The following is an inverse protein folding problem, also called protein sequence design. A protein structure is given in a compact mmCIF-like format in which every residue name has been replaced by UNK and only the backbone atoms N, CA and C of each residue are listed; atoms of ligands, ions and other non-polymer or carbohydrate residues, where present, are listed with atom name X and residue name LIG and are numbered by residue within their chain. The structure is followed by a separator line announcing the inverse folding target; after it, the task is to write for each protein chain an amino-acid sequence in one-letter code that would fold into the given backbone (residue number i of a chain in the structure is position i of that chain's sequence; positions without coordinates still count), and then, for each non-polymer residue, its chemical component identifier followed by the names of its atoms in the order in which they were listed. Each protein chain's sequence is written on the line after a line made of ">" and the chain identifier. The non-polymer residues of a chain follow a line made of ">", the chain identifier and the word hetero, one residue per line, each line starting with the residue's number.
data_IF_045541661001
#
_entry.id   IF_045541661001
#
_cell.length_a   1.000
_cell.length_b   1.000
_cell.length_c   1.000
_cell.angle_alpha   90.00
_cell.angle_beta   90.00
_cell.angle_gamma   90.00
#
_symmetry.space_group_name_H-M   'P 1'
#
loop_
_entity.id
_entity.type
_entity.pdbx_description
1 polymer ?
#
# COMPACT_ATOMS: atom_id res chain seq x y z
N UNK A 1 31.04 27.90 25.32
CA UNK A 1 29.50 28.51 25.83
C UNK A 1 29.37 29.59 24.49
N UNK A 2 30.01 30.61 24.40
CA UNK A 2 29.56 31.47 24.03
C UNK A 2 30.31 31.54 22.45
N UNK A 3 31.22 30.77 22.51
CA UNK A 3 31.64 30.05 20.59
C UNK A 3 30.55 29.64 20.02
N UNK A 4 29.90 28.72 20.92
CA UNK A 4 28.55 27.73 20.07
C UNK A 4 27.54 29.04 19.64
N UNK A 5 27.13 29.94 20.87
CA UNK A 5 26.11 30.26 20.63
C UNK A 5 26.75 31.40 18.97
N UNK A 6 27.80 32.25 18.41
CA UNK A 6 28.40 32.66 17.31
C UNK A 6 27.95 32.16 16.65
N UNK A 7 28.86 30.74 16.90
CA UNK A 7 28.45 29.48 15.20
C UNK A 7 26.91 29.38 15.55
N UNK A 8 26.68 29.22 15.92
CA UNK A 8 25.20 28.88 16.02
C UNK A 8 24.11 30.39 14.98
N UNK A 9 24.43 31.03 15.63
CA UNK A 9 24.32 32.38 15.01
C UNK A 9 24.62 32.90 13.79
N UNK A 10 25.86 32.34 13.18
CA UNK A 10 26.23 32.09 11.80
C UNK A 10 25.40 31.55 10.85
N UNK A 11 25.46 30.19 11.37
CA UNK A 11 24.67 29.01 10.27
C UNK A 11 23.54 29.59 10.49
N UNK A 12 22.46 30.17 11.37
CA UNK A 12 21.06 30.38 11.34
C UNK A 12 21.06 31.34 10.54
N UNK A 13 21.97 32.45 10.46
CA UNK A 13 22.27 34.14 9.31
C UNK A 13 22.38 33.56 7.98
N UNK A 14 23.00 32.32 7.87
CA UNK A 14 23.36 32.07 6.66
C UNK A 14 22.33 31.13 6.16
N UNK A 15 21.98 30.54 6.72
CA UNK A 15 20.78 29.69 6.66
C UNK A 15 19.75 30.44 5.82
N UNK A 16 19.20 31.05 6.52
CA UNK A 16 18.28 32.31 6.01
C UNK A 16 18.84 33.43 5.18
N UNK A 17 20.08 33.75 4.71
CA UNK A 17 20.06 34.67 3.73
C UNK A 17 20.61 33.71 2.39
N UNK A 18 21.38 32.60 2.04
CA UNK A 18 21.64 31.44 1.41
C UNK A 18 19.86 30.93 1.04
N UNK A 19 19.30 30.75 1.48
CA UNK A 19 17.74 30.18 1.34
C UNK A 19 17.19 31.13 0.37
N UNK A 20 17.29 32.60 0.89
CA UNK A 20 16.59 33.86 0.78
C UNK A 20 17.43 33.74 -1.15
N UNK A 21 18.47 34.12 -1.18
CA UNK A 21 19.41 34.02 -2.59
C UNK A 21 19.01 32.94 -3.47
N UNK A 22 19.07 31.85 -2.76
CA UNK A 22 18.54 30.40 -3.73
C UNK A 22 16.88 30.86 -4.08
N UNK A 23 15.65 30.98 -3.36
CA UNK A 23 14.38 31.52 -3.63
C UNK A 23 14.60 32.46 -4.86
N UNK A 24 15.17 33.43 -4.81
CA UNK A 24 15.37 34.46 -5.78
C UNK A 24 15.65 33.81 -7.22
N UNK A 25 16.78 32.58 -6.97
CA UNK A 25 17.39 32.49 -8.53
C UNK A 25 16.21 31.34 -8.85
N UNK A 26 15.78 30.53 -8.07
CA UNK A 26 14.94 29.52 -8.60
C UNK A 26 13.71 29.50 -8.84
N UNK A 27 12.87 31.01 -8.26
CA UNK A 27 12.05 31.04 -8.77
C UNK A 27 11.85 32.22 -10.28
N UNK A 28 12.42 32.91 -10.15
CA UNK A 28 13.17 33.67 -12.00
C UNK A 28 13.19 32.41 -12.73
N UNK A 29 14.27 31.16 -12.48
CA UNK A 29 13.92 30.59 -13.69
C UNK A 29 12.50 29.41 -13.75
N UNK A 30 11.73 29.39 -12.66
CA UNK A 30 10.62 28.61 -12.50
C UNK A 30 9.78 29.51 -14.05
N UNK A 31 9.71 30.64 -13.78
CA UNK A 31 9.04 31.43 -14.33
C UNK A 31 9.30 31.34 -15.98
N UNK A 32 10.28 31.69 -15.92
CA UNK A 32 11.29 31.54 -17.16
C UNK A 32 11.17 29.78 -18.21
N UNK A 33 10.89 28.62 -17.38
CA UNK A 33 10.56 27.26 -17.56
C UNK A 33 9.36 27.19 -18.16
N UNK A 34 8.21 27.88 -17.59
CA UNK A 34 7.46 27.38 -17.69
C UNK A 34 6.50 26.29 -16.02
N UNK A 35 7.00 26.36 -14.97
CA UNK A 35 7.04 25.96 -14.12
C UNK A 35 6.55 26.82 -12.49
N UNK A 36 5.85 27.77 -12.90
CA UNK A 36 5.45 28.33 -11.95
C UNK A 36 4.43 28.16 -11.12
N UNK A 37 3.27 27.47 -11.68
CA UNK A 37 1.70 27.11 -11.57
C UNK A 37 2.46 25.85 -10.63
N UNK A 38 3.65 24.75 -10.76
CA UNK A 38 4.29 23.92 -10.17
C UNK A 38 4.48 24.32 -8.50
N UNK A 39 5.03 25.26 -8.67
CA UNK A 39 5.91 25.87 -7.19
C UNK A 39 4.30 26.52 -6.33
N UNK A 40 3.82 27.30 -6.83
CA UNK A 40 2.82 28.19 -6.43
C UNK A 40 1.96 26.68 -5.85
N UNK A 41 1.23 25.99 -6.49
CA UNK A 41 0.22 24.61 -6.43
C UNK A 41 1.07 24.00 -5.19
N UNK A 42 2.33 24.03 -4.81
CA UNK A 42 3.34 23.21 -3.94
C UNK A 42 3.34 23.30 -2.69
N UNK A 43 3.24 25.19 -2.97
CA UNK A 43 3.49 26.15 -1.88
C UNK A 43 2.23 26.43 -0.80
N UNK A 44 1.31 26.15 -1.30
CA UNK A 44 -0.21 26.67 -1.05
C UNK A 44 -0.55 25.43 -0.20
N UNK A 45 0.26 23.98 -0.55
CA UNK A 45 0.26 22.84 0.66
C UNK A 45 0.75 23.20 2.11
N UNK A 46 1.70 24.13 1.68
CA UNK A 46 2.57 24.36 2.96
C UNK A 46 1.85 24.24 4.47
N UNK A 47 0.84 25.27 4.57
CA UNK A 47 0.27 25.59 5.64
C UNK A 47 -1.02 24.48 5.70
N UNK A 48 -1.68 23.91 5.51
CA UNK A 48 -2.31 22.69 5.12
C UNK A 48 -1.36 21.66 5.62
N UNK A 49 -0.07 21.37 5.58
CA UNK A 49 0.22 20.24 5.49
C UNK A 49 1.02 20.91 7.29
N UNK A 50 1.61 21.48 7.45
CA UNK A 50 2.23 22.30 8.98
C UNK A 50 1.26 22.31 9.80
N UNK A 51 -0.16 22.81 9.63
CA UNK A 51 -1.05 22.14 10.13
C UNK A 51 -1.72 20.68 10.36
N UNK A 52 -1.26 19.66 9.97
CA UNK A 52 -1.84 18.13 9.68
C UNK A 52 0.00 17.63 10.65
N UNK A 53 0.95 18.04 10.21
CA UNK A 53 2.11 17.71 11.11
C UNK A 53 2.22 17.84 12.47
N UNK A 54 1.61 19.72 12.91
CA UNK A 54 1.59 19.60 14.36
C UNK A 54 0.51 19.21 15.16
N UNK A 55 -0.61 19.02 14.44
CA UNK A 55 -1.95 18.82 14.93
C UNK A 55 -2.02 17.75 15.48
N UNK A 56 -1.46 16.70 14.83
CA UNK A 56 -1.59 15.08 14.75
C UNK A 56 -3.15 14.04 15.61
N UNK A 57 -2.62 12.95 15.35
CA UNK A 57 -4.31 12.22 15.34
C UNK A 57 -3.99 11.89 16.94
N UNK A 58 -5.14 11.39 17.52
CA UNK A 58 -5.08 11.43 19.34
C UNK A 58 -5.29 9.78 19.03
N UNK A 59 -4.54 9.24 20.29
CA UNK A 59 -4.51 7.64 19.81
C UNK A 59 -5.13 7.38 21.29
N UNK A 60 -6.04 5.92 21.45
CA UNK A 60 -6.14 5.19 22.42
C UNK A 60 -5.24 4.39 22.99
N UNK A 61 -4.42 4.89 23.93
CA UNK A 61 -3.06 3.92 24.46
C UNK A 61 -3.66 2.79 25.22
N UNK A 62 -4.48 3.01 25.73
CA UNK A 62 -4.83 1.62 26.52
C UNK A 62 -5.11 0.42 25.71
N UNK A 63 -6.38 0.80 24.74
CA UNK A 63 -6.61 0.06 23.68
C UNK A 63 -5.03 -0.05 22.98
N UNK A 64 -4.13 0.36 22.71
CA UNK A 64 -3.26 0.18 21.85
C UNK A 64 -2.01 -0.87 22.71
N UNK A 65 -2.36 -0.87 23.73
CA UNK A 65 -1.16 -1.24 25.30
C UNK A 65 -1.89 -2.79 25.04
N UNK A 66 -3.32 -3.09 25.39
CA UNK A 66 -3.58 -4.56 25.27
C UNK A 66 -3.43 -5.20 24.34
N UNK A 67 -3.58 -4.69 23.01
CA UNK A 67 -3.54 -5.27 21.41
C UNK A 67 -2.08 -5.56 21.48
N UNK A 68 -0.90 -4.69 21.93
CA UNK A 68 0.68 -5.27 21.77
C UNK A 68 0.27 -6.36 22.52
N UNK A 69 -0.10 -6.87 24.08
CA UNK A 69 0.31 -7.64 24.36
C UNK A 69 -0.36 -8.99 23.97
N UNK A 70 -1.45 -8.84 23.51
CA UNK A 70 -2.35 -9.89 22.51
C UNK A 70 -1.48 -10.03 21.34
N UNK A 71 -0.83 -9.50 20.54
CA UNK A 71 -0.13 -10.04 19.32
C UNK A 71 1.41 -10.46 19.69
N UNK A 72 1.71 -9.58 20.75
CA UNK A 72 3.40 -10.31 21.35
C UNK A 72 2.37 -11.92 21.87
N UNK A 73 1.95 -12.34 22.56
CA UNK A 73 1.66 -13.21 22.38
C UNK A 73 1.20 -13.96 21.43
N UNK A 74 0.60 -13.98 20.58
CA UNK A 74 0.34 -14.41 19.25
C UNK A 74 1.43 -14.91 18.67
N UNK A 75 2.65 -13.92 18.42
CA UNK A 75 3.97 -14.08 17.73
C UNK A 75 4.34 -15.31 18.54
N UNK A 76 4.65 -14.88 19.80
CA UNK A 76 5.62 -16.01 20.56
C UNK A 76 4.68 -17.98 20.33
N UNK A 77 3.24 -17.77 20.84
CA UNK A 77 2.49 -18.94 20.20
C UNK A 77 2.90 -19.38 18.68
N UNK A 78 3.27 -18.61 17.84
CA UNK A 78 3.50 -18.84 16.14
C UNK A 78 4.60 -19.08 16.35
N UNK A 79 5.65 -19.00 16.90
CA UNK A 79 7.02 -18.84 16.13
C UNK A 79 7.16 -20.28 17.39
N UNK A 80 6.73 -20.69 18.43
CA UNK A 80 6.83 -21.95 18.83
C UNK A 80 6.15 -23.24 17.91
N UNK A 81 5.16 -23.22 17.37
CA UNK A 81 4.44 -23.90 16.32
C UNK A 81 5.42 -24.23 14.90
N UNK A 82 5.62 -22.98 14.15
CA UNK A 82 7.14 -22.94 13.35
C UNK A 82 8.14 -23.87 14.00
N UNK A 83 8.74 -23.80 14.89
CA UNK A 83 9.95 -24.42 15.51
C UNK A 83 9.69 -26.11 15.66
N UNK A 84 8.47 -25.77 16.15
CA UNK A 84 8.30 -27.20 16.55
C UNK A 84 7.88 -27.80 15.12
N UNK A 85 7.45 -27.49 13.81
CA UNK A 85 7.34 -27.83 12.28
C UNK A 85 8.11 -27.91 11.78
N UNK A 86 9.51 -26.87 12.00
CA UNK A 86 10.73 -27.20 11.55
C UNK A 86 11.94 -27.96 11.72
N UNK A 87 11.71 -28.68 13.23
CA UNK A 87 12.15 -29.26 14.34
C UNK A 87 13.43 -28.60 14.96
N UNK A 88 14.00 -27.06 14.36
CA UNK A 88 15.09 -26.30 15.26
C UNK A 88 13.97 -24.70 15.15
N UNK A 89 14.69 -24.15 15.88
CA UNK A 89 14.57 -22.57 15.73
C UNK A 89 14.73 -22.14 14.90
N UNK A 90 13.26 -21.51 13.59
CA UNK A 90 13.72 -20.70 12.62
C UNK A 90 13.41 -19.22 12.82
N UNK A 91 14.34 -18.22 12.48
CA UNK A 91 14.34 -17.15 12.12
C UNK A 91 13.34 -16.51 11.16
N UNK A 92 12.20 -16.48 11.05
CA UNK A 92 11.67 -15.79 9.74
C UNK A 92 12.12 -14.52 9.28
N UNK A 93 12.55 -13.42 10.22
CA UNK A 93 13.35 -12.47 9.42
C UNK A 93 14.57 -12.78 8.54
N UNK A 94 15.38 -13.48 9.36
CA UNK A 94 16.56 -13.77 8.14
C UNK A 94 16.53 -14.35 6.83
N UNK A 95 15.91 -13.82 5.50
CA UNK A 95 15.90 -14.52 4.71
C UNK A 95 17.38 -15.71 4.50
N UNK A 96 18.13 -15.35 4.75
CA UNK A 96 19.50 -16.84 4.60
C UNK A 96 18.82 -17.90 5.60
N UNK A 97 18.46 -18.27 6.72
CA UNK A 97 17.89 -19.10 7.24
C UNK A 97 16.22 -19.42 6.54
N UNK A 98 15.46 -18.57 6.28
CA UNK A 98 14.21 -19.41 5.40
C UNK A 98 14.54 -19.72 4.05
N UNK A 99 15.61 -19.01 3.44
CA UNK A 99 16.21 -19.54 2.10
C UNK A 99 16.76 -20.74 2.23
N UNK A 100 18.17 -21.64 3.17
CA UNK A 100 18.46 -22.45 3.83
C UNK A 100 17.16 -23.74 4.16
N UNK A 101 16.45 -23.25 5.15
CA UNK A 101 15.10 -24.33 5.39
C UNK A 101 14.50 -24.84 4.21
N UNK A 102 13.89 -23.90 3.40
CA UNK A 102 13.08 -24.20 2.38
C UNK A 102 13.58 -24.98 0.95
N UNK A 103 14.59 -24.20 0.53
CA UNK A 103 15.05 -24.46 -0.72
C UNK A 103 16.44 -26.09 -0.39
N UNK A 104 17.42 -25.46 1.03
CA UNK A 104 17.95 -26.74 0.89
C UNK A 104 18.01 -27.66 2.16
N UNK A 105 17.45 -27.55 3.18
CA UNK A 105 16.79 -28.50 3.85
C UNK A 105 15.41 -29.66 3.49
N UNK A 106 14.35 -29.05 3.43
CA UNK A 106 13.11 -29.13 2.56
C UNK A 106 13.34 -29.69 1.30
N UNK A 107 14.81 -29.29 -0.01
CA UNK A 107 14.97 -29.58 -1.07
C UNK A 107 14.10 -28.78 -2.38
N UNK A 108 12.87 -27.81 -1.59
CA UNK A 108 12.06 -27.51 -2.66
C UNK A 108 12.92 -26.58 -4.27
N UNK A 109 12.27 -26.24 -4.85
CA UNK A 109 13.00 -25.63 -6.19
C UNK A 109 12.58 -23.75 -6.16
N UNK A 110 14.05 -23.60 -6.02
CA UNK A 110 14.21 -22.10 -5.50
C UNK A 110 13.36 -21.02 -6.27
N UNK A 111 12.53 -20.03 -5.71
CA UNK A 111 12.09 -18.97 -6.51
C UNK A 111 13.37 -18.17 -6.70
N UNK A 112 13.51 -17.35 -7.53
CA UNK A 112 14.22 -16.59 -8.23
C UNK A 112 14.15 -15.12 -8.35
N UNK A 113 14.61 -14.32 -7.46
CA UNK A 113 14.47 -12.65 -7.75
C UNK A 113 14.36 -12.34 -9.22
N UNK A 114 13.74 -11.71 -10.11
CA UNK A 114 14.18 -10.97 -11.08
C UNK A 114 14.94 -10.17 -11.21
N UNK A 115 15.33 -9.06 -10.08
CA UNK A 115 16.04 -8.40 -10.02
C UNK A 115 17.19 -8.22 -9.53
N UNK A 116 17.17 -9.76 -8.91
CA UNK A 116 18.95 -9.42 -8.10
C UNK A 116 19.15 -11.48 -8.61
N UNK A 117 18.53 -12.35 -9.52
CA UNK A 117 18.89 -13.44 -10.02
C UNK A 117 19.15 -14.29 -8.88
N UNK A 118 18.97 -14.07 -7.43
CA UNK A 118 18.87 -14.61 -6.55
C UNK A 118 18.00 -15.62 -5.65
N UNK A 119 17.90 -16.47 -5.11
CA UNK A 119 16.93 -17.65 -4.45
C UNK A 119 16.17 -16.69 -3.60
N UNK A 120 14.94 -16.27 -3.61
CA UNK A 120 13.93 -15.58 -2.76
C UNK A 120 13.11 -16.27 -1.59
N UNK A 121 13.12 -15.72 -0.57
CA UNK A 121 12.07 -16.36 0.52
C UNK A 121 11.41 -14.83 0.21
N UNK A 122 11.16 -13.79 -0.12
CA UNK A 122 9.78 -13.02 0.16
C UNK A 122 8.64 -13.38 0.23
N UNK A 123 7.49 -12.95 0.45
CA UNK A 123 6.27 -12.76 0.50
C UNK A 123 5.79 -13.02 -0.59
N UNK A 124 5.92 -13.41 -1.76
CA UNK A 124 5.51 -13.77 -3.07
C UNK A 124 5.86 -15.37 -3.32
N UNK A 125 7.39 -15.54 -2.67
CA UNK A 125 7.59 -16.63 -2.76
C UNK A 125 7.02 -17.74 -1.80
N UNK A 126 6.77 -17.05 -0.44
CA UNK A 126 6.13 -18.01 0.74
C UNK A 126 5.55 -18.50 0.31
N UNK A 127 4.16 -17.39 -0.17
CA UNK A 127 3.36 -17.56 -0.88
C UNK A 127 2.72 -18.64 -1.92
N UNK A 128 3.79 -18.83 -2.19
CA UNK A 128 3.90 -19.69 -3.96
C UNK A 128 3.67 -20.99 -3.58
N UNK A 129 4.62 -21.38 -2.24
CA UNK A 129 5.22 -22.60 -1.01
C UNK A 129 3.60 -22.87 -0.99
N UNK A 130 3.19 -22.08 0.05
CA UNK A 130 1.91 -22.11 0.83
C UNK A 130 0.63 -22.45 0.12
N UNK A 131 0.47 -22.47 -1.41
CA UNK A 131 -0.53 -22.69 -2.21
C UNK A 131 -0.24 -24.10 -2.56
N UNK A 132 0.99 -24.78 -2.49
CA UNK A 132 0.89 -25.92 -3.19
C UNK A 132 0.38 -26.86 -2.25
N UNK A 133 0.27 -26.86 -1.13
CA UNK A 133 0.00 -27.41 0.15
C UNK A 133 0.72 -29.13 0.07
N UNK A 134 1.94 -28.75 -0.66
CA UNK A 134 3.15 -29.88 -0.20
C UNK A 134 3.77 -29.66 0.85
N UNK A 135 4.92 -30.43 1.02
CA UNK A 135 6.42 -30.17 2.06
C UNK A 135 6.41 -28.54 1.88
N UNK A 136 6.24 -28.48 3.55
CA UNK A 136 7.01 -26.79 3.37
C UNK A 136 5.62 -25.75 3.68
N UNK A 137 4.83 -26.30 2.89
CA UNK A 137 3.24 -25.31 2.91
C UNK A 137 2.92 -24.90 4.49
N UNK A 138 2.95 -25.64 5.35
CA UNK A 138 2.47 -25.38 6.66
C UNK A 138 3.74 -23.82 7.20
N UNK A 139 5.07 -24.50 7.05
CA UNK A 139 5.67 -23.64 7.60
C UNK A 139 5.97 -22.24 7.05
N UNK A 140 5.45 -22.59 5.38
CA UNK A 140 5.45 -21.11 4.81
C UNK A 140 3.86 -20.55 5.02
N UNK A 141 3.01 -20.76 5.18
CA UNK A 141 1.92 -19.94 6.17
C UNK A 141 2.25 -19.42 7.53
N UNK A 142 2.64 -20.35 8.30
CA UNK A 142 3.41 -19.44 9.48
C UNK A 142 4.38 -18.64 9.44
N UNK A 143 5.33 -18.86 8.43
CA UNK A 143 6.11 -17.82 8.16
C UNK A 143 5.90 -16.34 7.72
N UNK A 144 4.84 -16.70 7.01
CA UNK A 144 3.89 -15.01 6.05
C UNK A 144 2.98 -14.76 7.51
N UNK A 145 2.58 -15.74 8.42
CA UNK A 145 1.80 -14.77 9.87
C UNK A 145 2.81 -14.25 10.26
N UNK A 146 3.68 -14.85 10.99
CA UNK A 146 4.47 -14.64 11.89
C UNK A 146 5.67 -12.75 11.11
N UNK A 147 5.97 -12.72 10.19
CA UNK A 147 6.08 -11.90 9.25
C UNK A 147 5.24 -10.59 9.65
N UNK A 148 3.88 -10.90 9.25
CA UNK A 148 2.95 -10.03 8.93
C UNK A 148 2.42 -9.38 10.27
N UNK A 149 2.75 -10.26 11.88
CA UNK A 149 2.28 -9.70 12.95
C UNK A 149 3.35 -8.94 13.59
N UNK A 150 4.84 -9.30 13.07
CA UNK A 150 6.23 -8.69 14.15
C UNK A 150 5.87 -7.40 12.92
N UNK A 151 5.78 -7.20 11.64
CA UNK A 151 5.27 -5.83 10.94
C UNK A 151 4.65 -5.00 11.54
N UNK A 152 3.12 -6.11 12.07
CA UNK A 152 2.21 -4.75 12.39
C UNK A 152 3.12 -4.61 13.83
N UNK A 153 3.33 -5.48 14.77
CA UNK A 153 3.80 -4.97 16.15
C UNK A 153 5.38 -3.81 16.14
N UNK A 154 6.38 -4.27 15.31
CA UNK A 154 7.21 -3.39 15.24
C UNK A 154 6.70 -1.97 14.76
N UNK A 155 6.34 -1.83 13.71
CA UNK A 155 5.97 -0.69 13.09
C UNK A 155 4.87 -0.28 13.32
N UNK A 156 3.85 -0.76 13.41
CA UNK A 156 3.02 0.57 13.70
C UNK A 156 2.61 0.16 15.39
N UNK A 157 2.61 -1.39 16.27
CA UNK A 157 2.00 -0.86 17.44
C UNK A 157 3.27 -0.37 18.63
N UNK A 158 4.39 -0.38 17.87
CA UNK A 158 5.78 0.49 18.91
C UNK A 158 5.63 1.46 18.31
N UNK A 159 5.06 2.31 17.98
CA UNK A 159 4.82 3.73 17.40
C UNK A 159 5.62 4.66 18.75
N UNK A 160 5.99 5.38 18.12
CA UNK A 160 6.29 6.38 19.68
C UNK A 160 5.30 7.34 19.37
N UNK A 161 4.48 7.59 20.34
CA UNK A 161 3.51 8.36 20.84
C UNK A 161 3.91 10.19 21.48
N UNK A 162 3.74 10.68 20.85
CA UNK A 162 4.12 12.18 21.51
C UNK A 162 3.49 12.72 22.82
N UNK A 163 4.00 13.24 23.33
CA UNK A 163 3.78 13.97 25.06
C UNK A 163 1.90 14.30 25.64
N UNK A 164 1.76 14.49 24.29
CA UNK A 164 0.21 15.27 23.99
C UNK A 164 -0.80 13.89 23.94
N UNK A 165 -0.52 13.01 23.82
CA UNK A 165 -1.15 11.44 23.33
C UNK A 165 -1.56 11.15 21.88
N UNK A 166 -0.75 12.28 20.85
CA UNK A 166 -0.76 12.48 19.44
C UNK A 166 0.44 11.28 18.60
N UNK A 167 -0.15 11.42 17.63
CA UNK A 167 0.69 10.36 16.64
C UNK A 167 0.45 11.41 15.87
N UNK A 168 1.84 11.48 15.19
CA UNK A 168 2.20 12.63 14.13
C UNK A 168 2.59 12.03 12.98
N UNK A 169 2.73 12.47 11.85
CA UNK A 169 3.50 12.50 10.65
C UNK A 169 4.29 13.63 10.00
N UNK A 170 5.51 13.40 9.59
CA UNK A 170 6.10 14.17 8.34
C UNK A 170 5.49 13.94 7.60
N UNK A 171 5.20 15.23 6.41
CA UNK A 171 4.73 15.49 4.97
C UNK A 171 5.63 15.92 4.20
N UNK A 172 6.53 15.54 3.05
CA UNK A 172 6.72 15.92 1.92
C UNK A 172 6.07 16.09 0.89
N UNK A 173 5.54 17.23 0.39
CA UNK A 173 4.46 17.64 -1.03
C UNK A 173 5.01 16.87 -2.21
N UNK A 174 6.04 16.84 -1.49
CA UNK A 174 6.99 16.36 -3.40
C UNK A 174 7.87 15.26 -3.23
N UNK A 175 7.68 14.31 -1.99
CA UNK A 175 8.75 13.03 -1.65
C UNK A 175 8.65 12.09 -2.37
N UNK A 176 7.81 12.22 -3.70
CA UNK A 176 7.82 11.02 -4.93
C UNK A 176 8.00 11.36 -6.03
N UNK A 177 8.59 10.66 -7.04
CA UNK A 177 8.64 11.29 -8.36
C UNK A 177 7.55 11.73 -9.06
N UNK A 178 6.50 11.06 -9.02
CA UNK A 178 4.77 11.10 -9.99
C UNK A 178 4.39 12.34 -9.00
N UNK A 179 4.88 13.11 -8.06
CA UNK A 179 4.09 14.40 -7.30
C UNK A 179 3.32 13.77 -6.19
N UNK A 180 3.30 12.27 -5.97
CA UNK A 180 2.52 12.45 -4.54
C UNK A 180 2.83 13.18 -3.42
N UNK A 181 2.24 13.56 -2.45
CA UNK A 181 2.94 13.44 -1.35
C UNK A 181 3.31 12.45 -0.47
N UNK A 182 4.46 12.52 0.23
CA UNK A 182 4.85 11.12 1.08
C UNK A 182 5.03 11.40 2.48
N UNK A 183 5.05 10.61 3.01
CA UNK A 183 4.49 10.63 4.81
C UNK A 183 5.81 9.85 5.40
N UNK A 184 6.37 10.75 6.69
CA UNK A 184 7.50 9.56 7.09
C UNK A 184 7.45 9.85 8.89
N UNK A 185 8.15 9.36 9.72
CA UNK A 185 8.24 9.56 11.22
C UNK A 185 9.04 11.57 11.34
N UNK A 186 8.46 11.82 11.89
CA UNK A 186 8.55 13.51 12.29
C UNK A 186 10.21 13.48 12.97
N UNK A 187 10.99 14.91 12.18
CA UNK A 187 12.22 14.69 12.90
C UNK A 187 12.27 14.54 14.44
N UNK A 188 11.45 14.50 15.03
CA UNK A 188 11.67 13.76 16.77
C UNK A 188 12.08 12.90 16.89
N UNK A 189 11.65 11.60 15.62
CA UNK A 189 11.79 10.21 15.92
C UNK A 189 10.64 9.79 16.47
N UNK A 190 9.28 10.40 16.44
CA UNK A 190 8.08 10.52 16.88
C UNK A 190 6.74 9.97 15.64
N UNK A 191 5.84 9.26 16.01
CA UNK A 191 5.41 9.27 14.78
C UNK A 191 5.14 8.39 14.00
N UNK A 192 4.45 8.17 12.96
CA UNK A 192 5.41 7.14 11.46
C UNK A 192 4.21 7.58 10.49
N UNK A 193 4.83 7.10 9.67
CA UNK A 193 4.00 6.93 7.72
C UNK A 193 2.61 7.10 7.57
N UNK A 194 1.80 7.82 7.45
CA UNK A 194 0.33 7.35 7.36
C UNK A 194 -0.07 7.26 5.95
N UNK A 195 0.73 7.01 5.07
CA UNK A 195 0.26 6.77 3.56
C UNK A 195 -0.59 4.98 3.37
N UNK A 196 0.13 4.27 4.45
CA UNK A 196 0.09 2.66 4.44
C UNK A 196 -0.27 2.12 6.09
N UNK A 197 -0.99 2.77 6.69
CA UNK A 197 -1.53 2.41 7.82
C UNK A 197 -2.47 1.24 7.81
N UNK A 198 -2.04 -0.08 8.59
CA UNK A 198 -2.65 -0.78 8.88
C UNK A 198 -4.38 -0.51 9.18
N UNK A 199 -5.19 -1.47 8.58
CA UNK A 199 -6.37 -1.16 9.04
C UNK A 199 -6.55 -1.49 10.17
N UNK A 200 -5.67 -2.51 10.80
CA UNK A 200 -5.70 -2.84 12.39
C UNK A 200 -5.44 -1.53 13.33
N UNK A 201 -4.42 -0.54 13.26
CA UNK A 201 -4.00 0.68 13.68
C UNK A 201 -4.74 1.70 13.92
N UNK A 202 -5.71 1.63 12.43
CA UNK A 202 -6.89 2.87 12.47
C UNK A 202 -7.59 2.51 13.38
N UNK A 203 -8.17 1.74 14.39
CA UNK A 203 -8.69 1.17 15.43
C UNK A 203 -8.39 2.01 16.69
N UNK A 204 -7.44 2.20 16.52
CA UNK A 204 -6.29 3.16 17.77
C UNK A 204 -6.82 4.66 17.61
N UNK A 205 -6.44 5.01 16.40
CA UNK A 205 -6.63 6.95 16.35
C UNK A 205 -8.36 6.77 16.46
N UNK A 206 -8.23 8.12 17.28
CA UNK A 206 -9.58 8.72 17.59
C UNK A 206 -9.80 10.06 17.55
N UNK A 207 -11.08 10.47 17.24
CA UNK A 207 -11.45 11.88 17.32
C UNK A 207 -11.41 12.29 18.52
N UNK A 208 -10.67 13.67 18.54
CA UNK A 208 -11.15 14.54 19.75
C UNK A 208 -12.25 14.52 20.57
N UNK A 209 -12.60 14.84 21.54
CA UNK A 209 -13.80 15.24 22.45
C UNK A 209 -15.19 15.97 21.39
N UNK A 210 -15.96 15.53 21.32
CA UNK A 210 -16.93 16.08 20.48
C UNK A 210 -16.75 15.99 19.29
N UNK A 211 -15.99 15.34 18.81
CA UNK A 211 -15.39 15.42 16.83
C UNK A 211 -16.12 14.23 16.89
N UNK A 212 -16.01 13.97 15.25
CA UNK A 212 -16.03 12.85 14.40
C UNK A 212 -15.35 12.75 13.75
N UNK A 213 -14.49 11.56 12.92
CA UNK A 213 -13.64 11.59 11.94
C UNK A 213 -14.37 10.84 10.91
N UNK A 214 -13.76 11.48 9.97
CA UNK A 214 -14.30 10.64 8.40
C UNK A 214 -12.99 10.54 7.76
N UNK A 215 -13.23 9.16 6.46
CA UNK A 215 -12.44 8.85 5.71
C UNK A 215 -13.28 9.28 4.42
N UNK A 216 -12.58 10.48 3.80
CA UNK A 216 -12.97 10.44 2.12
C UNK A 216 -11.74 10.05 1.08
N UNK A 217 -12.54 9.03 0.49
CA UNK A 217 -11.91 8.39 -0.87
C UNK A 217 -12.11 8.96 -1.94
N UNK A 218 -11.34 9.09 -3.38
CA UNK A 218 -12.07 9.86 -4.69
C UNK A 218 -12.42 8.69 -5.00
N UNK A 219 -13.29 7.84 -5.57
CA UNK A 219 -13.65 6.95 -6.18
C UNK A 219 -12.93 7.20 -7.55
N UNK A 220 -11.99 5.95 -8.06
CA UNK A 220 -11.77 6.06 -9.27
C UNK A 220 -10.44 7.01 -9.91
N UNK A 221 -10.43 8.02 -8.93
CA UNK A 221 -9.67 9.26 -9.28
C UNK A 221 -8.49 8.69 -10.41
N UNK A 222 -7.47 8.00 -10.56
CA UNK A 222 -6.53 7.50 -11.43
C UNK A 222 -7.29 7.45 -12.91
N UNK A 223 -8.31 6.71 -12.98
CA UNK A 223 -9.33 6.10 -13.72
C UNK A 223 -10.04 7.68 -14.76
N UNK A 224 -10.23 8.38 -13.75
CA UNK A 224 -11.10 9.63 -13.97
C UNK A 224 -10.01 10.46 -14.95
N UNK A 225 -9.06 10.82 -14.58
CA UNK A 225 -8.47 11.72 -14.50
C UNK A 225 -7.82 11.14 -16.29
N UNK A 226 -7.08 9.75 -16.14
CA UNK A 226 -6.49 8.90 -17.81
C UNK A 226 -7.58 9.35 -18.60
N UNK A 227 -8.96 8.88 -18.06
CA UNK A 227 -10.34 9.12 -19.34
C UNK A 227 -10.25 10.59 -20.08
N UNK A 228 -10.63 11.71 -19.08
CA UNK A 228 -10.51 12.59 -20.04
C UNK A 228 -9.12 12.94 -20.40
N UNK A 229 -7.89 12.61 -19.86
CA UNK A 229 -6.58 12.80 -20.49
C UNK A 229 -6.10 12.14 -21.70
N UNK A 230 -6.18 10.97 -21.65
CA UNK A 230 -6.69 10.39 -23.24
C UNK A 230 -7.80 10.56 -24.19
N UNK A 231 -8.69 11.26 -23.76
CA UNK A 231 -9.72 11.72 -24.60
C UNK A 231 -10.53 10.44 -25.56
N UNK A 232 -10.26 9.11 -24.42
CA UNK A 232 -10.87 8.19 -25.20
C UNK A 232 -12.52 8.16 -24.21
N UNK A 233 -13.98 7.84 -25.86
CA UNK A 233 -14.68 8.48 -25.58
C UNK A 233 -15.57 7.76 -24.70
N UNK A 234 -14.94 6.16 -24.59
CA UNK A 234 -15.87 4.69 -23.87
C UNK A 234 -15.46 4.99 -22.35
N UNK A 235 -14.14 5.56 -21.85
CA UNK A 235 -13.64 5.55 -20.74
C UNK A 235 -14.55 6.72 -20.30
N UNK A 236 -14.36 8.03 -20.87
CA UNK A 236 -15.34 9.41 -20.88
C UNK A 236 -17.02 8.44 -20.34
N UNK A 237 -17.48 8.17 -21.50
CA UNK A 237 -18.75 7.51 -21.22
C UNK A 237 -19.08 6.99 -19.74
N UNK A 238 -17.88 5.77 -19.54
CA UNK A 238 -18.34 5.28 -18.11
C UNK A 238 -18.04 5.67 -17.05
N UNK A 239 -17.03 7.16 -16.96
CA UNK A 239 -17.17 8.24 -15.63
C UNK A 239 -18.24 9.06 -15.54
N UNK A 240 -19.06 9.37 -16.63
CA UNK A 240 -20.25 9.95 -16.85
C UNK A 240 -21.59 9.40 -16.58
N UNK A 241 -21.68 8.50 -16.93
CA UNK A 241 -22.39 7.52 -16.59
C UNK A 241 -22.67 6.94 -15.57
N UNK A 242 -21.65 7.18 -14.17
CA UNK A 242 -21.43 6.77 -12.87
C UNK A 242 -21.26 5.44 -13.10
N UNK A 243 -20.61 4.77 -13.85
CA UNK A 243 -20.86 3.49 -14.09
C UNK A 243 -19.14 3.03 -13.05
N UNK A 244 -19.32 1.36 -12.62
CA UNK A 244 -17.86 1.12 -11.97
C UNK A 244 -16.45 0.96 -13.01
N UNK A 245 -15.98 1.64 -13.57
CA UNK A 245 -14.37 1.76 -14.17
C UNK A 245 -14.01 0.58 -14.31
N UNK A 246 -13.75 -0.76 -12.80
CA UNK A 246 -13.35 -1.71 -13.06
C UNK A 246 -13.93 -2.90 -13.03
N UNK A 247 -15.14 -2.68 -12.58
CA UNK A 247 -16.22 -3.08 -13.37
C UNK A 247 -16.23 -3.54 -15.07
N UNK A 248 -16.44 -2.32 -15.55
CA UNK A 248 -16.44 -2.20 -16.78
C UNK A 248 -15.48 -2.67 -18.12
N UNK A 249 -14.11 -2.45 -17.17
CA UNK A 249 -13.19 -3.47 -17.78
C UNK A 249 -13.09 -4.53 -17.86
N UNK A 250 -13.75 -5.10 -16.38
CA UNK A 250 -13.73 -6.59 -16.23
C UNK A 250 -14.82 -7.26 -16.65
N UNK A 251 -15.90 -6.68 -17.43
CA UNK A 251 -17.04 -6.91 -18.54
C UNK A 251 -16.46 -7.38 -19.84
N UNK A 252 -15.72 -5.72 -20.40
CA UNK A 252 -14.42 -6.25 -21.40
C UNK A 252 -14.10 -7.48 -21.29
N UNK A 253 -13.29 -7.98 -20.34
CA UNK A 253 -12.04 -8.97 -20.18
C UNK A 253 -12.55 -10.27 -19.96
N UNK A 254 -13.72 -10.13 -19.34
CA UNK A 254 -14.47 -11.94 -19.02
C UNK A 254 -15.70 -11.67 -20.03
N UNK A 255 -16.33 -10.96 -20.63
CA UNK A 255 -17.55 -10.60 -21.56
C UNK A 255 -19.04 -11.22 -21.05
N UNK A 256 -18.49 -11.11 -19.67
CA UNK A 256 -19.65 -11.21 -18.59
C UNK A 256 -20.57 -9.47 -18.16
N UNK A 257 -21.97 -10.00 -17.88
CA UNK A 257 -22.39 -8.61 -17.37
C UNK A 257 -21.84 -7.74 -16.35
N UNK A 258 -21.74 -6.35 -16.37
CA UNK A 258 -21.66 -5.47 -15.63
C UNK A 258 -22.06 -6.23 -13.83
N UNK A 259 -23.25 -6.47 -14.32
CA UNK A 259 -24.02 -6.66 -12.58
C UNK A 259 -23.55 -7.66 -12.09
N UNK A 260 -22.78 -8.84 -13.02
CA UNK A 260 -22.64 -10.57 -12.89
C UNK A 260 -21.00 -10.20 -12.05
N UNK A 261 -20.33 -9.19 -12.79
CA UNK A 261 -18.77 -8.97 -12.63
C UNK A 261 -18.80 -8.40 -11.38
N UNK A 262 -19.95 -7.21 -10.82
CA UNK A 262 -20.20 -6.71 -9.79
C UNK A 262 -20.83 -7.67 -8.39
N UNK A 263 -21.34 -8.63 -8.46
CA UNK A 263 -21.81 -9.79 -7.83
C UNK A 263 -20.89 -10.19 -8.05
N UNK A 264 -19.57 -11.31 -8.74
CA UNK A 264 -18.63 -11.88 -8.40
C UNK A 264 -17.57 -11.11 -7.25
N UNK A 265 -17.25 -9.56 -7.92
CA UNK A 265 -16.37 -9.10 -7.29
C UNK A 265 -16.80 -9.00 -5.71
N UNK A 266 -17.98 -8.95 -5.46
CA UNK A 266 -18.39 -8.94 -3.90
C UNK A 266 -18.20 -10.20 -3.11
N UNK A 267 -18.40 -11.55 -3.79
CA UNK A 267 -18.62 -12.74 -3.63
C UNK A 267 -16.76 -13.16 -3.60
N UNK A 268 -15.88 -12.88 -4.09
CA UNK A 268 -14.89 -13.26 -4.07
C UNK A 268 -14.10 -12.36 -3.06
N UNK A 269 -14.28 -11.01 -3.59
CA UNK A 269 -13.35 -9.81 -2.73
C UNK A 269 -12.22 -9.53 -2.79
N UNK A 270 -11.06 -9.83 -1.99
CA UNK A 270 -10.09 -9.36 -2.12
C UNK A 270 -9.03 -10.50 -1.92
N UNK A 271 -9.73 -12.24 -1.79
CA UNK A 271 -9.00 -12.84 -1.72
C UNK A 271 -8.01 -13.30 -3.03
N UNK A 272 -7.03 -13.90 -2.74
CA UNK A 272 -5.82 -14.44 -3.69
C UNK A 272 -5.36 -16.07 -4.18
N UNK A 273 -5.98 -16.94 -2.80
CA UNK A 273 -5.94 -18.48 -2.87
C UNK A 273 -7.08 -19.00 -3.89
N UNK A 274 -6.46 -19.29 -5.18
CA UNK A 274 -7.12 -20.06 -6.54
C UNK A 274 -8.45 -21.24 -5.92
N UNK A 275 -8.08 -21.66 -5.22
CA UNK A 275 -8.80 -23.13 -4.88
C UNK A 275 -10.32 -22.40 -3.88
N UNK A 276 -9.74 -21.48 -3.00
CA UNK A 276 -10.48 -20.14 -2.32
C UNK A 276 -11.68 -19.39 -3.09
N UNK A 277 -11.23 -19.19 -3.80
CA UNK A 277 -11.79 -18.43 -5.51
C UNK A 277 -12.39 -19.19 -6.17
N UNK A 278 -12.58 -20.47 -6.65
CA UNK A 278 -13.42 -21.02 -7.39
C UNK A 278 -14.52 -21.52 -6.20
N UNK A 279 -14.46 -21.93 -5.01
CA UNK A 279 -14.98 -22.33 -4.16
C UNK A 279 -16.42 -21.15 -4.07
N UNK A 280 -15.40 -19.85 -3.60
CA UNK A 280 -16.75 -18.97 -3.77
C UNK A 280 -17.41 -18.71 -4.87
N UNK A 281 -16.97 -18.87 -5.98
CA UNK A 281 -18.01 -18.81 -7.19
C UNK A 281 -18.57 -19.81 -7.26
N UNK A 282 -18.37 -21.15 -7.14
CA UNK A 282 -19.30 -22.01 -7.58
C UNK A 282 -20.68 -22.13 -6.50
N UNK A 283 -20.44 -21.50 -5.09
CA UNK A 283 -21.15 -21.47 -4.26
C UNK A 283 -22.14 -20.06 -4.06
N UNK A 284 -21.48 -18.93 -4.25
CA UNK A 284 -22.27 -18.05 -4.38
C UNK A 284 -22.72 -17.74 -6.17
N UNK A 285 -22.17 -18.30 -7.48
CA UNK A 285 -22.46 -17.61 -8.50
C UNK A 285 -22.55 -19.12 -9.37
N UNK A 286 -23.03 -19.97 -9.15
CA UNK A 286 -23.06 -21.80 -9.33
C UNK A 286 -23.56 -21.07 -11.41
N UNK A 287 -24.25 -19.87 -12.24
CA UNK A 287 -24.27 -19.70 -13.16
C UNK A 287 -22.60 -19.48 -13.96
N UNK A 288 -21.81 -19.02 -13.45
CA UNK A 288 -20.73 -18.99 -14.07
C UNK A 288 -19.63 -20.49 -14.57
N UNK A 289 -20.67 -21.45 -14.10
CA UNK A 289 -20.55 -22.57 -14.72
C UNK A 289 -20.95 -23.49 -14.87
N UNK A 290 -22.22 -23.46 -15.62
CA UNK A 290 -23.07 -23.85 -16.26
C UNK A 290 -22.90 -23.06 -17.87
N UNK A 291 -23.99 -23.93 -18.65
CA UNK A 291 -23.95 -23.03 -19.95
C UNK A 291 -24.79 -21.16 -20.22
N UNK A 292 -25.23 -20.83 -19.23
CA UNK A 292 -25.67 -19.88 -18.96
C UNK A 292 -24.83 -18.61 -19.82
N UNK A 293 -23.30 -18.52 -19.73
CA UNK A 293 -22.49 -17.78 -20.57
C UNK A 293 -21.42 -18.78 -21.49
N UNK A 294 -21.57 -18.29 -22.67
CA UNK A 294 -20.53 -18.94 -23.54
C UNK A 294 -19.07 -17.83 -23.39
N UNK A 295 -18.34 -19.03 -23.42
CA UNK A 295 -16.39 -18.08 -23.88
C UNK A 295 -16.28 -16.99 -23.00
N UNK A 296 -16.39 -17.26 -21.79
CA UNK A 296 -16.16 -16.70 -20.15
C UNK A 296 -14.43 -16.98 -20.09
N UNK A 297 -14.08 -15.19 -19.88
CA UNK A 297 -12.75 -15.83 -19.03
C UNK A 297 -12.73 -15.28 -17.66
N UNK A 298 -12.53 -16.44 -16.65
CA UNK A 298 -12.01 -15.91 -15.04
C UNK A 298 -10.96 -16.52 -14.43
N UNK A 299 -10.60 -15.46 -14.39
CA UNK A 299 -8.79 -15.26 -13.41
C UNK A 299 -9.07 -16.25 -12.42
N UNK A 300 -7.98 -16.42 -12.07
CA UNK A 300 -7.27 -17.96 -11.16
C UNK A 300 -7.28 -17.30 -9.99
N UNK A 301 -6.53 -15.92 -9.72
CA UNK A 301 -6.06 -15.65 -8.62
C UNK A 301 -6.93 -14.14 -7.90
N UNK A 302 -7.73 -13.80 -8.74
CA UNK A 302 -8.29 -12.65 -8.58
C UNK A 302 -9.66 -12.81 -8.53
N UNK A 303 -10.78 -11.80 -8.28
CA UNK A 303 -11.87 -11.48 -9.23
C UNK A 303 -12.07 -10.46 -10.21
N UNK A 304 -12.69 -10.70 -11.25
CA UNK A 304 -12.80 -10.21 -12.25
C UNK A 304 -13.06 -8.82 -12.35
N UNK A 305 -13.25 -7.98 -11.40
CA UNK A 305 -13.43 -6.68 -10.81
C UNK A 305 -12.30 -6.40 -10.86
N UNK A 306 -10.98 -6.98 -10.12
CA UNK A 306 -9.83 -6.93 -9.70
C UNK A 306 -8.75 -7.05 -11.06
N UNK A 307 -9.01 -7.77 -12.06
CA UNK A 307 -8.74 -8.05 -13.06
C UNK A 307 -9.07 -6.63 -14.05
N UNK A 308 -9.90 -6.26 -13.67
CA UNK A 308 -10.40 -4.79 -13.97
C UNK A 308 -9.16 -3.66 -13.84
N UNK A 309 -9.44 -3.88 -12.41
CA UNK A 309 -8.51 -3.20 -11.62
C UNK A 309 -6.93 -2.72 -11.94
N UNK A 310 -6.36 -4.36 -12.13
CA UNK A 310 -4.88 -4.25 -12.62
C UNK A 310 -4.79 -4.04 -14.06
N UNK A 311 -6.13 -4.06 -15.16
CA UNK A 311 -5.70 -3.95 -16.67
C UNK A 311 -5.89 -1.72 -16.11
N UNK A 312 -6.73 -1.42 -15.87
CA UNK A 312 -6.98 0.07 -15.61
C UNK A 312 -5.59 1.14 -15.10
N UNK A 313 -4.44 0.13 -15.08
CA UNK A 313 -3.11 1.59 -14.66
C UNK A 313 -2.41 1.55 -16.13
N UNK A 314 -3.02 2.37 -16.75
CA UNK A 314 -2.63 3.13 -18.15
C UNK A 314 -1.04 4.28 -17.36
N UNK A 315 -1.67 5.20 -16.84
CA UNK A 315 -0.74 5.77 -16.04
C UNK A 315 0.27 5.75 -15.06
N UNK A 316 0.07 4.29 -14.19
CA UNK A 316 0.99 3.97 -13.45
C UNK A 316 2.29 3.20 -14.11
N UNK A 317 2.51 2.79 -15.39
CA UNK A 317 3.59 1.85 -15.74
C UNK A 317 4.61 2.52 -16.95
N UNK A 318 4.63 4.20 -16.67
CA UNK A 318 5.36 4.86 -17.94
C UNK A 318 4.54 4.47 -19.05
N UNK A 319 3.66 3.95 -19.63
CA UNK A 319 3.16 4.00 -20.91
C UNK A 319 2.65 5.41 -21.22
N UNK A 320 3.04 6.17 -22.01
CA UNK A 320 3.15 6.98 -23.11
C UNK A 320 1.15 7.48 -23.05
N UNK A 321 0.98 8.37 -23.09
CA UNK A 321 -0.77 9.06 -22.92
C UNK A 321 -1.23 8.25 -24.38
N UNK A 322 -0.41 8.15 -25.47
CA UNK A 322 -1.22 7.81 -26.61
C UNK A 322 -0.73 6.46 -26.87
N UNK A 323 -0.05 6.08 -26.14
CA UNK A 323 -0.18 4.22 -26.02
C UNK A 323 -1.11 3.37 -25.38
N UNK A 324 -2.01 4.18 -24.82
CA UNK A 324 -2.81 3.03 -24.04
C UNK A 324 -4.12 2.93 -24.98
N UNK A 325 -4.86 4.18 -25.23
CA UNK A 325 -5.79 4.02 -26.18
C UNK A 325 -5.49 3.63 -27.61
N UNK A 326 -4.57 3.37 -28.41
CA UNK A 326 -3.99 2.62 -29.12
C UNK A 326 -3.71 0.82 -29.38
N UNK A 327 -3.78 0.60 -28.37
CA UNK A 327 -3.27 -1.04 -28.35
C UNK A 327 -4.09 -1.33 -27.23
N UNK A 328 -5.11 -1.21 -26.61
CA UNK A 328 -6.43 -1.81 -26.36
C UNK A 328 -7.46 -1.69 -26.55
#
# INVERSE_FOLDING_TARGET
>A
MYQDKLILAKYNALDSAVTRQCYDALVKEAYETGYADTIEDTSDLCDTLLYLQTRGIQINKDALADVKKEVNNNISSLQADLDKACGYELNVDSYKQCTQYFYGFLGLPPYVSRKTGNPTCDDKAMGRIARKETKGSKEAKLVQQLRGLRKLYGTYLMVIIDNDGRVRSSFDPRGTTTGRISSSQTIFGTGMAFQNIDPRFKRFMVADDKCIMFEIDKAQAEWVVTAYVSGDAEMIHVVESGQDAHAYTGHKISKLPIEVVLKEGKAVGHETDPILIEKLRRQHMPELFDDTYEDIFLPRIFSIRQAGKKSNHGLNYKIGYWRFALEN
#
